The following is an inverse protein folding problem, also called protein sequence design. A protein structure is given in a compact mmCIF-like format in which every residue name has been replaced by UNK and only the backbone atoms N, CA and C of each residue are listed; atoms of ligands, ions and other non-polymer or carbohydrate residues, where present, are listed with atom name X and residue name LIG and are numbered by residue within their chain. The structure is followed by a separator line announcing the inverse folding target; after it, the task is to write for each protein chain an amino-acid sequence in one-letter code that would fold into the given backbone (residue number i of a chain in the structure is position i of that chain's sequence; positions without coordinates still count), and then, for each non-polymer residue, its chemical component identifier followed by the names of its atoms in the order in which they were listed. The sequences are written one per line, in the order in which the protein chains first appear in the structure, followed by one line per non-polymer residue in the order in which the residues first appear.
data_IF_554173332350
#
_entry.id   IF_554173332350
#
_cell.length_a   1.000
_cell.length_b   1.000
_cell.length_c   1.000
_cell.angle_alpha   90.00
_cell.angle_beta   90.00
_cell.angle_gamma   90.00
#
_symmetry.space_group_name_H-M   'P 1'
#
loop_
_entity.id
_entity.type
_entity.pdbx_description
1 polymer ?
#
# COMPACT_ATOMS: atom_id res chain seq x y z
N UNK A 1 25.64 22.51 10.29
CA UNK A 1 24.57 22.96 10.51
C UNK A 1 24.15 22.01 9.94
N UNK A 2 24.19 20.66 10.46
CA UNK A 2 23.34 19.65 9.67
C UNK A 2 23.45 18.07 10.95
N UNK A 3 22.41 18.93 11.69
CA UNK A 3 22.39 17.88 12.66
C UNK A 3 20.89 17.90 13.53
N UNK A 4 20.11 18.74 12.92
CA UNK A 4 18.82 19.14 12.82
C UNK A 4 17.78 18.06 12.65
N UNK A 5 17.84 18.08 11.67
CA UNK A 5 16.20 16.96 10.69
C UNK A 5 16.67 15.81 11.19
N UNK A 6 17.76 14.76 12.15
CA UNK A 6 17.54 13.59 12.91
C UNK A 6 17.04 14.11 14.18
N UNK A 7 16.35 14.71 15.09
CA UNK A 7 15.97 14.93 16.01
C UNK A 7 14.46 14.73 16.46
N UNK A 8 13.96 14.68 15.14
CA UNK A 8 12.75 14.77 14.90
C UNK A 8 12.21 13.68 13.88
N UNK A 9 12.86 12.75 13.04
CA UNK A 9 12.49 11.85 12.13
C UNK A 9 12.07 10.25 12.55
N UNK A 10 11.98 10.05 13.76
CA UNK A 10 10.97 9.26 14.39
C UNK A 10 9.76 9.89 15.03
N UNK A 11 8.66 8.63 14.33
CA UNK A 11 7.31 9.18 15.05
C UNK A 11 7.56 8.83 16.71
N UNK A 12 6.65 10.53 16.95
CA UNK A 12 5.85 11.31 16.76
C UNK A 12 6.69 12.15 15.51
N UNK A 13 7.72 12.61 16.01
CA UNK A 13 8.23 13.53 14.73
C UNK A 13 8.23 15.02 15.64
N UNK A 14 8.12 16.43 15.18
CA UNK A 14 7.98 17.24 15.82
C UNK A 14 6.22 17.61 15.77
N UNK A 15 5.90 17.59 16.66
CA UNK A 15 4.35 17.71 17.36
C UNK A 15 3.79 18.85 17.34
N UNK A 16 4.71 20.05 17.58
CA UNK A 16 3.86 21.54 17.66
C UNK A 16 3.46 21.87 16.47
N UNK A 17 4.33 21.28 15.37
CA UNK A 17 3.34 21.63 13.64
C UNK A 17 2.29 20.54 13.76
N UNK A 18 1.27 20.87 13.43
CA UNK A 18 0.59 19.62 12.79
C UNK A 18 0.03 20.15 10.96
N UNK A 19 -0.08 19.26 10.28
CA UNK A 19 -0.13 19.26 8.63
C UNK A 19 -1.71 19.26 9.08
N UNK A 20 -2.11 20.48 8.61
CA UNK A 20 -4.15 20.33 7.68
C UNK A 20 -4.48 20.06 6.79
N UNK A 21 -4.15 17.89 7.31
CA UNK A 21 -4.64 17.31 5.71
C UNK A 21 -5.77 17.50 4.64
N UNK A 22 -6.42 18.22 5.82
CA UNK A 22 -8.38 18.62 5.14
C UNK A 22 -8.23 19.30 4.01
N UNK A 23 -6.81 20.44 4.15
CA UNK A 23 -7.00 21.37 3.07
C UNK A 23 -5.67 21.15 2.18
N UNK A 24 -4.95 19.75 2.70
CA UNK A 24 -3.68 19.19 1.30
C UNK A 24 -4.38 19.02 -0.11
N UNK A 25 -3.45 20.32 -0.90
CA UNK A 25 -2.96 20.57 -2.15
C UNK A 25 -2.31 19.45 -2.53
N UNK A 26 -2.29 18.11 -3.03
CA UNK A 26 -1.50 16.87 -3.83
C UNK A 26 -1.57 17.28 -5.53
N UNK A 27 -0.29 17.27 -6.15
CA UNK A 27 0.32 17.03 -7.44
C UNK A 27 0.04 15.57 -7.74
N UNK A 28 -0.24 14.52 -7.09
CA UNK A 28 -0.81 13.56 -7.15
C UNK A 28 -2.45 13.26 -7.01
N UNK A 29 -3.10 15.11 -7.38
CA UNK A 29 -4.30 14.01 -7.81
C UNK A 29 -4.59 14.67 -8.95
N UNK A 30 -4.72 13.07 -9.86
CA UNK A 30 -4.93 13.01 -11.13
C UNK A 30 -6.41 13.88 -11.71
N UNK A 31 -7.14 14.30 -10.95
CA UNK A 31 -8.71 15.04 -11.73
C UNK A 31 -7.86 16.39 -11.80
N UNK A 32 -6.85 17.03 -10.88
CA UNK A 32 -6.45 18.43 -11.19
C UNK A 32 -5.31 18.73 -11.78
N UNK A 33 -4.06 17.53 -11.84
CA UNK A 33 -3.24 17.63 -12.42
C UNK A 33 -2.72 16.10 -13.63
N UNK A 34 -4.12 16.54 -14.83
CA UNK A 34 -4.26 14.86 -15.10
C UNK A 34 -2.75 14.49 -15.95
N UNK A 35 -1.90 15.80 -16.94
CA UNK A 35 -1.04 15.80 -17.31
C UNK A 35 0.61 15.72 -16.51
N UNK A 36 0.44 15.49 -14.96
CA UNK A 36 1.53 15.01 -13.85
C UNK A 36 1.64 13.27 -14.52
N UNK A 37 0.64 12.77 -14.26
CA UNK A 37 0.23 11.59 -14.82
C UNK A 37 1.32 10.54 -15.37
N UNK A 38 1.14 10.96 -17.13
CA UNK A 38 2.07 10.29 -17.99
C UNK A 38 3.45 10.96 -17.76
N UNK A 39 3.71 12.03 -17.07
CA UNK A 39 5.42 12.42 -16.87
C UNK A 39 5.55 11.51 -15.85
N UNK A 40 5.04 11.14 -14.81
CA UNK A 40 5.19 9.92 -13.53
C UNK A 40 5.57 8.96 -13.99
N UNK A 41 5.11 8.01 -14.99
CA UNK A 41 4.47 6.84 -15.68
C UNK A 41 6.21 6.38 -15.53
N UNK A 42 6.26 4.90 -15.12
CA UNK A 42 7.65 4.29 -14.96
C UNK A 42 9.08 5.21 -14.40
N UNK A 43 8.98 6.16 -13.98
CA UNK A 43 9.47 6.52 -13.15
C UNK A 43 9.77 6.65 -11.32
N UNK A 44 11.22 6.60 -10.76
CA UNK A 44 10.95 6.72 -9.23
C UNK A 44 10.47 7.80 -8.70
N UNK A 45 9.69 7.77 -7.45
CA UNK A 45 8.80 8.78 -6.93
C UNK A 45 9.81 10.20 -6.25
N UNK A 46 11.16 10.18 -6.57
CA UNK A 46 12.29 11.03 -6.26
C UNK A 46 12.49 11.62 -7.73
N UNK A 47 12.23 10.88 -8.92
CA UNK A 47 12.36 11.71 -10.34
C UNK A 47 11.26 12.49 -10.60
N UNK A 48 9.96 12.50 -9.78
CA UNK A 48 8.76 13.15 -10.22
C UNK A 48 9.19 14.66 -10.08
N UNK A 49 8.59 15.69 -11.36
CA UNK A 49 9.13 16.62 -11.74
C UNK A 49 7.17 17.28 -11.30
N UNK A 50 7.36 18.36 -11.20
CA UNK A 50 5.84 19.55 -11.34
C UNK A 50 6.06 20.12 -12.57
N UNK A 51 7.35 20.17 -13.00
CA UNK A 51 7.85 20.97 -14.90
C UNK A 51 6.35 21.14 -15.82
N UNK A 52 5.63 20.03 -16.44
CA UNK A 52 4.54 19.05 -17.17
C UNK A 52 3.41 20.01 -17.05
N UNK A 53 3.20 21.20 -15.94
CA UNK A 53 1.64 20.92 -15.70
C UNK A 53 1.39 22.35 -16.84
N UNK A 54 0.45 22.10 -17.16
CA UNK A 54 -0.19 22.66 -18.33
C UNK A 54 -0.78 24.30 -17.80
N UNK A 55 -0.82 25.38 -18.18
CA UNK A 55 -1.64 26.41 -18.14
C UNK A 55 -2.74 26.58 -17.10
N UNK A 56 -3.52 25.95 -17.72
CA UNK A 56 -4.67 25.34 -17.19
C UNK A 56 -4.92 24.85 -15.90
N UNK A 57 -4.09 23.93 -15.61
CA UNK A 57 -4.02 23.70 -14.24
C UNK A 57 -3.06 23.67 -13.52
N UNK A 58 -2.41 24.97 -14.07
CA UNK A 58 -1.71 26.34 -12.85
C UNK A 58 -3.12 27.29 -12.79
N UNK A 59 -4.01 27.75 -13.03
CA UNK A 59 -4.96 28.57 -13.34
C UNK A 59 -5.79 27.89 -12.27
N UNK A 60 -6.16 26.68 -12.13
CA UNK A 60 -7.05 25.15 -11.31
C UNK A 60 -6.51 25.43 -10.05
N UNK A 61 -4.83 25.29 -9.88
CA UNK A 61 -4.45 25.34 -8.84
C UNK A 61 -4.55 26.33 -8.27
N UNK A 62 -4.24 27.64 -8.47
CA UNK A 62 -4.63 29.11 -7.94
C UNK A 62 -5.65 29.23 -7.63
N UNK A 63 -6.63 29.00 -8.51
CA UNK A 63 -8.04 29.04 -7.67
C UNK A 63 -8.37 27.48 -6.77
N UNK A 64 -7.90 26.67 -6.58
CA UNK A 64 -8.08 25.77 -5.18
C UNK A 64 -7.35 26.59 -3.91
N UNK A 65 -5.68 26.78 -4.22
CA UNK A 65 -5.95 27.63 -3.14
C UNK A 65 -6.20 28.89 -2.35
N UNK A 66 -6.86 29.67 -3.80
CA UNK A 66 -7.83 30.28 -3.01
C UNK A 66 -9.10 30.00 -2.51
N UNK A 67 -9.65 29.08 -3.07
CA UNK A 67 -11.06 28.53 -2.13
C UNK A 67 -10.21 27.61 -0.98
N UNK A 68 -8.80 27.03 -0.78
CA UNK A 68 -8.81 26.86 0.65
C UNK A 68 -8.37 27.47 1.56
N UNK A 69 -7.67 28.77 1.14
CA UNK A 69 -7.44 30.33 1.82
C UNK A 69 -9.09 30.91 2.63
N UNK A 70 -9.99 31.16 1.21
CA UNK A 70 -10.97 31.22 2.03
C UNK A 70 -11.68 30.82 3.30
N UNK A 71 -11.80 29.39 2.99
CA UNK A 71 -12.42 28.74 3.66
C UNK A 71 -11.27 28.67 5.19
N UNK A 72 -10.34 29.31 5.71
CA UNK A 72 -9.76 29.65 6.88
C UNK A 72 -10.47 30.52 7.27
N UNK A 73 -11.52 31.29 7.35
CA UNK A 73 -12.38 32.34 7.60
C UNK A 73 -13.84 31.38 8.27
N UNK A 74 -14.20 30.47 7.61
CA UNK A 74 -14.83 29.56 7.94
C UNK A 74 -14.70 28.46 9.22
N UNK A 75 -15.53 28.32 9.92
CA UNK A 75 -15.06 27.41 11.21
C UNK A 75 -15.11 25.73 10.62
N UNK A 76 -15.15 25.36 9.23
CA UNK A 76 -15.51 24.33 9.06
C UNK A 76 -13.90 23.21 9.06
N UNK A 77 -13.67 22.73 9.79
CA UNK A 77 -12.54 22.09 10.29
C UNK A 77 -12.66 20.90 9.21
N UNK A 78 -12.84 20.38 8.31
CA UNK A 78 -13.01 19.13 7.70
C UNK A 78 -13.61 18.51 7.92
N UNK A 79 -13.52 16.58 7.61
CA UNK A 79 -14.40 15.40 8.05
C UNK A 79 -14.59 15.39 9.63
N UNK A 80 -12.86 15.89 10.22
CA UNK A 80 -12.20 15.44 11.95
C UNK A 80 -12.04 13.83 11.47
N UNK A 81 -11.21 13.38 10.46
CA UNK A 81 -10.79 12.00 10.24
C UNK A 81 -9.11 12.45 10.16
N UNK A 82 -8.76 11.68 11.20
CA UNK A 82 -7.18 11.51 11.66
C UNK A 82 -6.36 10.98 10.44
N UNK A 83 -6.42 11.53 9.49
CA UNK A 83 -5.54 11.34 7.93
C UNK A 83 -4.15 10.58 8.18
N UNK A 84 -3.15 10.95 9.26
CA UNK A 84 -1.91 10.73 9.63
C UNK A 84 -1.71 9.75 10.16
N UNK A 85 -2.60 9.11 11.08
CA UNK A 85 -2.77 8.28 12.14
C UNK A 85 -3.56 6.91 10.85
N UNK A 86 -4.28 7.15 9.89
CA UNK A 86 -4.84 6.48 9.26
C UNK A 86 -3.56 5.66 7.95
N UNK A 87 -2.91 6.69 7.41
CA UNK A 87 -1.61 6.31 6.56
C UNK A 87 -0.51 5.47 7.34
N UNK A 88 -0.30 5.85 8.99
CA UNK A 88 0.37 5.10 9.14
C UNK A 88 0.29 3.50 9.42
N UNK A 89 -1.12 3.55 9.92
CA UNK A 89 -1.65 2.27 10.35
C UNK A 89 -1.36 1.65 8.94
N UNK A 90 -1.23 2.70 8.00
CA UNK A 90 -1.78 1.24 6.67
C UNK A 90 0.01 0.66 6.57
N UNK A 91 0.78 1.99 6.58
CA UNK A 91 2.06 1.34 6.23
C UNK A 91 2.64 0.48 7.52
N UNK A 92 2.89 0.65 8.56
CA UNK A 92 3.16 0.08 9.84
C UNK A 92 2.34 -1.57 9.87
N UNK A 93 1.10 -1.88 9.03
CA UNK A 93 0.30 -3.07 8.81
C UNK A 93 1.34 -4.19 7.93
N UNK A 94 1.85 -2.89 6.65
CA UNK A 94 2.15 -3.99 6.07
C UNK A 94 3.69 -3.67 5.06
N UNK A 95 4.56 -2.96 5.80
CA UNK A 95 5.74 -2.62 4.91
C UNK A 95 6.43 -3.51 5.40
N UNK A 96 6.79 -3.87 6.48
CA UNK A 96 7.64 -4.99 6.67
C UNK A 96 7.00 -6.61 6.81
N UNK A 97 5.71 -6.83 6.67
CA UNK A 97 5.35 -7.89 5.97
C UNK A 97 5.60 -8.25 4.45
N UNK A 98 5.39 -7.33 3.80
CA UNK A 98 5.67 -7.71 2.38
C UNK A 98 7.08 -7.65 2.18
N UNK A 99 8.07 -6.85 2.85
CA UNK A 99 9.18 -7.25 3.14
C UNK A 99 10.19 -8.62 3.38
N UNK A 100 9.17 -9.24 4.48
CA UNK A 100 9.32 -10.62 4.88
C UNK A 100 8.82 -11.87 4.03
N UNK A 101 7.72 -10.83 3.35
CA UNK A 101 7.11 -12.37 2.14
C UNK A 101 8.57 -12.29 1.18
N UNK A 102 8.51 -11.09 0.38
CA UNK A 102 9.02 -11.07 -0.53
C UNK A 102 11.04 -11.61 -0.44
N UNK A 103 11.36 -11.73 1.44
CA UNK A 103 12.56 -11.90 0.99
C UNK A 103 11.89 -14.04 1.55
N UNK A 104 11.11 -14.85 2.10
CA UNK A 104 10.57 -16.18 1.84
C UNK A 104 10.35 -16.45 0.54
N UNK A 105 9.87 -15.48 -0.21
CA UNK A 105 9.66 -16.44 -1.46
C UNK A 105 11.14 -16.37 -2.69
N UNK A 106 12.09 -14.90 -2.46
CA UNK A 106 13.38 -14.52 -2.81
C UNK A 106 14.44 -15.72 -2.22
N UNK A 107 14.29 -16.08 -1.20
CA UNK A 107 14.70 -16.99 -0.70
C UNK A 107 15.05 -18.43 -0.74
N UNK A 108 14.25 -18.74 -2.12
CA UNK A 108 14.01 -19.83 -2.82
C UNK A 108 14.80 -20.18 -4.21
N UNK A 109 15.85 -20.36 -3.93
CA UNK A 109 16.84 -20.68 -5.01
C UNK A 109 17.19 -22.70 -5.02
N UNK A 110 15.70 -22.80 -4.96
CA UNK A 110 15.49 -24.18 -4.37
C UNK A 110 15.55 -25.68 -5.13
N UNK A 111 16.28 -25.71 -5.76
CA UNK A 111 16.06 -27.27 -6.87
C UNK A 111 15.52 -28.22 -6.85
N UNK A 112 14.49 -28.55 -5.58
CA UNK A 112 13.87 -29.46 -5.46
C UNK A 112 12.31 -29.05 -4.82
N UNK A 113 11.81 -30.30 -5.40
CA UNK A 113 10.10 -29.66 -5.02
C UNK A 113 9.89 -29.88 -3.94
N UNK A 114 10.09 -30.80 -3.42
CA UNK A 114 10.07 -30.85 -1.53
C UNK A 114 10.11 -29.16 -0.80
N UNK A 115 11.60 -28.66 -1.26
CA UNK A 115 11.72 -27.19 -0.71
C UNK A 115 10.66 -25.95 -1.03
N UNK A 116 10.67 -26.38 -2.37
CA UNK A 116 9.03 -25.43 -2.61
C UNK A 116 8.14 -25.26 -2.21
N UNK A 117 7.50 -27.08 -1.71
CA UNK A 117 6.36 -26.74 -1.17
C UNK A 117 6.12 -26.51 0.27
N UNK A 118 7.36 -26.57 0.49
CA UNK A 118 7.23 -26.09 1.79
C UNK A 118 7.41 -24.24 2.30
N UNK A 119 8.33 -23.77 0.99
CA UNK A 119 8.39 -22.70 1.33
C UNK A 119 6.89 -21.73 0.98
N UNK A 120 5.88 -22.39 -0.08
CA UNK A 120 5.03 -22.30 -0.14
C UNK A 120 3.76 -22.22 0.67
N UNK A 121 3.91 -23.02 1.49
CA UNK A 121 3.59 -23.36 2.95
C UNK A 121 3.78 -22.06 4.03
N UNK A 122 5.01 -21.87 3.93
CA UNK A 122 5.34 -20.98 4.96
C UNK A 122 4.62 -19.27 4.66
N UNK A 123 4.65 -19.41 3.19
CA UNK A 123 4.01 -18.31 2.69
C UNK A 123 2.77 -18.25 2.72
N UNK A 124 1.87 -19.15 2.64
CA UNK A 124 0.57 -19.26 3.13
C UNK A 124 0.22 -18.92 4.61
N UNK A 125 0.68 -19.67 5.52
CA UNK A 125 0.69 -19.57 6.79
C UNK A 125 1.21 -18.08 7.51
N UNK A 126 2.05 -17.74 6.57
CA UNK A 126 2.47 -16.03 6.67
C UNK A 126 1.07 -15.44 6.46
N UNK A 127 0.94 -15.27 5.09
CA UNK A 127 -0.07 -14.17 4.57
C UNK A 127 -1.91 -14.86 5.50
N UNK A 128 -2.01 -16.13 5.74
CA UNK A 128 -3.27 -16.43 6.35
C UNK A 128 -2.90 -15.76 7.98
N UNK A 129 -1.88 -15.33 8.45
CA UNK A 129 -1.41 -14.72 10.01
C UNK A 129 -2.08 -12.96 9.80
N UNK A 130 -1.72 -12.46 8.18
CA UNK A 130 -1.95 -10.95 8.05
C UNK A 130 -3.49 -10.84 7.83
N UNK A 131 -4.09 -11.79 7.39
CA UNK A 131 -5.47 -11.89 7.12
C UNK A 131 -6.01 -13.00 8.34
N UNK A 132 -5.94 -12.55 9.52
CA UNK A 132 -6.36 -13.68 10.73
C UNK A 132 -8.10 -12.74 11.02
N UNK A 133 -7.83 -11.79 11.04
CA UNK A 133 -8.62 -10.74 11.56
C UNK A 133 -10.02 -10.63 10.46
N UNK A 134 -9.71 -10.96 9.10
CA UNK A 134 -10.71 -10.57 7.94
C UNK A 134 -10.56 -12.41 7.72
N UNK A 135 -10.41 -13.24 7.42
CA UNK A 135 -10.97 -14.15 7.33
C UNK A 135 -12.08 -14.63 8.46
N UNK A 136 -13.29 -14.91 7.30
CA UNK A 136 -14.49 -15.02 8.41
C UNK A 136 -14.35 -16.43 8.40
N UNK A 137 -15.39 -16.83 9.73
CA UNK A 137 -15.58 -18.46 9.77
C UNK A 137 -16.28 -19.17 8.71
N UNK A 138 -16.09 -20.12 8.26
CA UNK A 138 -16.57 -20.74 7.33
C UNK A 138 -16.24 -20.64 5.50
N UNK A 139 -15.25 -19.42 5.13
CA UNK A 139 -14.95 -19.10 4.12
C UNK A 139 -14.09 -20.33 3.37
N UNK A 140 -14.02 -20.84 2.32
CA UNK A 140 -13.55 -22.37 1.82
C UNK A 140 -14.03 -22.04 0.50
N UNK A 141 -13.40 -22.64 -0.48
CA UNK A 141 -13.98 -22.82 -1.85
C UNK A 141 -14.91 -23.80 -1.82
N UNK A 142 -16.14 -23.77 -2.47
CA UNK A 142 -17.59 -24.79 -2.85
C UNK A 142 -16.85 -25.94 -3.72
N UNK A 143 -17.43 -27.21 -3.32
CA UNK A 143 -16.61 -28.40 -4.07
C UNK A 143 -17.64 -28.23 -6.03
N UNK A 144 -15.84 -27.59 -7.07
CA UNK A 144 -16.17 -27.84 -8.14
C UNK A 144 -16.41 -26.47 -8.35
N UNK A 145 -16.29 -24.91 -7.55
CA UNK A 145 -15.68 -23.78 -7.45
C UNK A 145 -14.71 -23.53 -8.58
N UNK A 146 -15.02 -22.86 -9.28
CA UNK A 146 -14.03 -23.06 -10.35
C UNK A 146 -13.11 -20.88 -9.74
N UNK A 147 -12.13 -21.19 -10.12
CA UNK A 147 -11.65 -19.40 -9.74
C UNK A 147 -11.84 -18.99 -8.18
N UNK A 148 -10.73 -18.07 -7.76
CA UNK A 148 -11.40 -17.70 -6.52
C UNK A 148 -12.35 -16.34 -5.53
N UNK A 149 -13.23 -16.60 -6.67
CA UNK A 149 -14.59 -15.96 -6.13
C UNK A 149 -15.19 -16.12 -4.70
N UNK A 150 -14.69 -17.03 -4.29
CA UNK A 150 -15.37 -17.67 -2.61
C UNK A 150 -14.38 -16.28 -1.91
N UNK A 151 -13.14 -16.44 -2.28
CA UNK A 151 -12.69 -15.30 -1.19
C UNK A 151 -13.09 -13.83 -1.19
N UNK A 152 -13.82 -13.37 -2.19
CA UNK A 152 -14.19 -12.02 -1.95
C UNK A 152 -14.93 -11.37 -0.97
N UNK A 153 -15.37 -12.23 0.27
CA UNK A 153 -15.58 -11.61 1.06
C UNK A 153 -14.23 -10.78 1.94
N UNK A 154 -13.40 -11.58 1.77
CA UNK A 154 -12.02 -11.60 2.94
C UNK A 154 -11.19 -10.53 2.56
N UNK A 155 -11.16 -10.37 1.16
CA UNK A 155 -10.82 -9.38 -0.01
C UNK A 155 -11.35 -8.36 0.53
N UNK A 156 -12.78 -8.46 0.39
CA UNK A 156 -13.96 -6.61 0.56
C UNK A 156 -13.08 -6.34 2.08
N UNK A 157 -13.36 -6.92 3.18
CA UNK A 157 -13.03 -6.94 4.45
C UNK A 157 -11.79 -6.28 4.47
N UNK A 158 -11.02 -6.89 4.11
CA UNK A 158 -9.36 -6.57 3.91
C UNK A 158 -9.19 -5.27 3.04
N UNK A 159 -9.68 -4.66 2.18
CA UNK A 159 -9.72 -3.44 1.30
C UNK A 159 -10.42 -2.31 1.65
N UNK A 160 -11.90 -2.85 2.98
CA UNK A 160 -12.20 -1.76 3.02
C UNK A 160 -11.91 -1.00 4.61
N UNK A 161 -11.39 -2.12 5.08
CA UNK A 161 -11.45 -2.01 6.76
C UNK A 161 -10.68 -0.47 7.01
N UNK A 162 -9.92 0.50 6.60
CA UNK A 162 -9.71 1.82 6.76
C UNK A 162 -10.44 2.85 6.18
N UNK A 163 -11.64 2.61 5.18
CA UNK A 163 -12.48 3.09 4.87
C UNK A 163 -13.50 3.19 4.73
N UNK A 164 -14.27 1.88 5.02
CA UNK A 164 -15.81 1.78 5.11
C UNK A 164 -16.39 2.51 6.14
N UNK A 165 -16.18 3.06 6.79
CA UNK A 165 -16.99 3.86 7.95
C UNK A 165 -16.55 5.49 7.80
N UNK A 166 -16.14 6.08 6.44
CA UNK A 166 -15.61 7.53 6.31
C UNK A 166 -17.20 7.96 5.59
N UNK A 167 -17.71 8.68 5.97
CA UNK A 167 -18.89 9.35 5.32
C UNK A 167 -18.61 10.34 4.12
N UNK A 168 -18.42 9.86 2.64
CA UNK A 168 -17.17 10.81 1.64
C UNK A 168 -18.19 12.07 1.77
N UNK A 169 -19.67 12.22 1.62
CA UNK A 169 -20.26 13.47 1.44
C UNK A 169 -19.75 14.50 2.67
N UNK A 170 -19.12 14.28 3.81
CA UNK A 170 -18.61 15.19 4.79
C UNK A 170 -17.23 15.43 4.50
N UNK A 171 -16.93 14.90 3.56
CA UNK A 171 -14.92 15.04 2.95
C UNK A 171 -15.01 16.52 2.20
N UNK A 172 -14.21 16.74 2.69
CA UNK A 172 -13.43 18.36 1.83
C UNK A 172 -13.06 17.30 0.61
N UNK A 173 -12.88 18.10 -1.01
CA UNK A 173 -12.15 17.72 -1.82
C UNK A 173 -10.90 17.47 -1.45
N UNK A 174 -10.02 18.07 -0.86
CA UNK A 174 -8.66 17.07 -0.21
C UNK A 174 -8.54 16.15 0.18
N UNK A 175 -9.65 16.11 1.29
CA UNK A 175 -10.14 14.16 2.10
C UNK A 175 -10.24 13.41 1.02
N UNK A 176 -11.07 13.95 0.18
CA UNK A 176 -11.51 12.62 -0.81
C UNK A 176 -10.25 12.13 -2.23
N UNK A 177 -9.54 12.79 -2.06
CA UNK A 177 -8.11 12.71 -2.52
C UNK A 177 -7.42 11.51 -1.64
N UNK A 178 -7.46 12.05 0.16
CA UNK A 178 -6.71 10.78 1.00
C UNK A 178 -7.17 9.90 1.10
N UNK A 179 -8.58 9.83 0.80
CA UNK A 179 -9.50 8.93 1.52
C UNK A 179 -9.31 7.51 0.14
N UNK A 180 -9.30 8.05 -1.45
CA UNK A 180 -8.84 7.34 -2.67
C UNK A 180 -7.53 6.88 -2.24
N UNK A 181 -6.83 7.21 -2.36
CA UNK A 181 -5.07 7.13 -2.01
C UNK A 181 -5.18 5.72 -1.17
N UNK A 182 -6.26 5.85 0.02
CA UNK A 182 -5.76 4.46 1.21
C UNK A 182 -6.82 3.27 0.78
N UNK A 183 -7.95 3.70 -0.46
CA UNK A 183 -8.54 2.27 -0.99
C UNK A 183 -7.77 1.99 -2.02
N UNK A 184 -7.09 2.56 -2.94
CA UNK A 184 -6.73 2.32 -3.75
C UNK A 184 -5.24 1.57 -3.23
N UNK A 185 -4.32 1.91 -2.27
CA UNK A 185 -3.24 1.30 -1.95
C UNK A 185 -4.10 0.14 -1.37
N UNK A 186 -4.57 -0.30 -0.30
CA UNK A 186 -5.69 -1.35 0.22
C UNK A 186 -6.00 -2.26 -0.52
N UNK A 187 -6.94 -2.09 -1.46
CA UNK A 187 -7.28 -2.71 -2.86
C UNK A 187 -6.00 -3.56 -3.25
N UNK A 188 -5.00 -2.27 -3.81
CA UNK A 188 -3.46 -3.53 -4.72
C UNK A 188 -2.82 -4.38 -3.27
N UNK A 189 -3.03 -4.05 -2.63
CA UNK A 189 -2.51 -5.06 -0.99
C UNK A 189 -2.90 -6.19 -0.74
N UNK A 190 -4.61 -6.05 -0.28
CA UNK A 190 -5.61 -6.80 -0.76
C UNK A 190 -5.34 -8.01 -1.42
N UNK A 191 -5.73 -7.29 -2.94
CA UNK A 191 -5.70 -8.20 -4.06
C UNK A 191 -4.40 -9.04 -4.22
N UNK A 192 -3.70 -8.60 -4.22
CA UNK A 192 -2.22 -9.57 -3.92
C UNK A 192 -2.06 -10.58 -2.84
N UNK A 193 -2.00 -9.96 -1.56
CA UNK A 193 -1.77 -10.68 -0.41
C UNK A 193 -3.29 -11.79 -0.30
N UNK A 194 -4.30 -11.44 -0.51
CA UNK A 194 -5.71 -12.35 -0.52
C UNK A 194 -5.24 -13.32 -1.53
N UNK A 195 -4.99 -13.44 -2.88
CA UNK A 195 -4.60 -13.91 -4.05
C UNK A 195 -3.75 -14.96 -3.90
N UNK A 196 -2.96 -14.89 -2.99
CA UNK A 196 -1.56 -16.17 -2.58
C UNK A 196 -2.27 -16.41 -1.24
N UNK A 197 -3.27 -15.83 -0.06
CA UNK A 197 -3.67 -16.92 0.56
C UNK A 197 -4.75 -17.63 -0.05
N UNK A 198 -5.47 -17.32 -0.77
CA UNK A 198 -6.72 -18.28 -1.86
C UNK A 198 -6.15 -19.13 -2.69
N UNK A 199 -5.55 -18.99 -3.44
CA UNK A 199 -4.30 -19.62 -3.81
C UNK A 199 -4.14 -20.72 -3.44
N UNK A 200 -3.32 -20.65 -1.93
CA UNK A 200 -2.93 -21.60 -1.27
C UNK A 200 -3.97 -22.51 -0.44
N UNK A 201 -5.26 -22.11 -0.01
CA UNK A 201 -6.44 -22.70 0.31
C UNK A 201 -6.76 -23.63 -1.08
N UNK A 202 -7.04 -22.88 -2.22
CA UNK A 202 -7.01 -23.88 -3.72
C UNK A 202 -6.27 -25.37 -3.76
N UNK A 203 -4.87 -24.90 -3.34
CA UNK A 203 -3.67 -25.81 -3.53
C UNK A 203 -3.74 -27.14 -2.35
N UNK A 204 -4.62 -26.70 -1.52
CA UNK A 204 -4.71 -27.36 -0.13
C UNK A 204 -3.60 -27.63 0.71
N UNK A 205 -2.60 -26.38 1.05
CA UNK A 205 -1.27 -26.29 1.67
C UNK A 205 -1.75 -25.90 3.22
N UNK A 206 -3.24 -25.69 3.32
CA UNK A 206 -3.58 -25.86 4.99
C UNK A 206 -3.90 -26.77 5.30
N UNK A 207 -4.18 -28.48 4.04
CA UNK A 207 -4.71 -29.58 4.71
C UNK A 207 -3.15 -30.47 4.29
N UNK A 208 -2.17 -29.91 4.41
CA UNK A 208 -0.85 -30.89 3.79
C UNK A 208 -1.77 -31.74 2.34
N UNK A 209 -2.41 -31.66 1.84
CA UNK A 209 -2.66 -32.54 0.78
C UNK A 209 -1.54 -32.33 -0.58
N UNK A 210 -1.92 -33.14 -1.30
CA UNK A 210 -0.93 -33.86 -2.40
C UNK A 210 -1.71 -32.37 -3.62
N UNK A 211 -0.83 -31.22 -3.65
CA UNK A 211 -1.25 -30.10 -4.87
C UNK A 211 -0.98 -30.87 -5.67
N UNK A 212 -1.96 -30.70 -7.11
CA UNK A 212 -1.83 -31.21 -8.76
C UNK A 212 -0.87 -29.80 -9.31
N UNK A 213 -0.82 -28.33 -8.79
CA UNK A 213 -0.30 -27.85 -9.06
C UNK A 213 1.19 -28.00 -9.55
N UNK A 214 1.55 -26.93 -10.72
CA UNK A 214 3.10 -26.88 -10.61
C UNK A 214 3.48 -25.70 -9.93
N UNK A 215 4.22 -26.54 -8.40
CA UNK A 215 4.94 -25.72 -7.57
C UNK A 215 5.65 -24.65 -7.83
N UNK A 216 6.47 -24.64 -8.67
CA UNK A 216 7.31 -23.54 -9.43
C UNK A 216 6.90 -22.76 -9.73
N UNK A 217 5.99 -22.96 -11.14
CA UNK A 217 5.07 -21.65 -11.74
C UNK A 217 4.03 -21.03 -10.64
N UNK A 218 4.11 -21.60 -9.75
CA UNK A 218 3.17 -20.73 -8.76
C UNK A 218 3.82 -20.05 -8.01
N UNK A 219 4.88 -20.40 -7.29
CA UNK A 219 6.15 -19.58 -6.40
C UNK A 219 6.51 -18.66 -7.40
N UNK A 220 6.85 -18.69 -8.80
CA UNK A 220 7.11 -17.72 -8.98
C UNK A 220 6.50 -16.77 -9.86
N UNK A 221 4.85 -17.23 -10.08
CA UNK A 221 3.60 -15.77 -10.00
C UNK A 221 3.58 -15.29 -8.70
N UNK A 222 3.45 -15.75 -7.83
CA UNK A 222 3.29 -15.33 -6.28
C UNK A 222 4.64 -14.16 -6.03
N UNK A 223 6.06 -14.36 -6.31
CA UNK A 223 7.14 -13.34 -6.29
C UNK A 223 6.62 -12.41 -7.33
N UNK A 224 6.55 -12.79 -8.53
CA UNK A 224 6.50 -11.42 -9.66
C UNK A 224 5.27 -10.84 -8.95
N UNK A 225 4.12 -11.34 -8.74
CA UNK A 225 2.64 -10.37 -7.99
C UNK A 225 3.15 -9.63 -7.25
N UNK A 226 3.67 -10.11 -6.02
CA UNK A 226 4.50 -9.21 -4.79
C UNK A 226 5.63 -8.06 -5.32
N UNK A 227 6.18 -8.96 -5.88
CA UNK A 227 7.99 -7.59 -6.47
C UNK A 227 6.93 -6.35 -7.18
N UNK A 228 5.62 -6.54 -7.67
CA UNK A 228 5.41 -5.86 -8.91
C UNK A 228 4.26 -5.14 -7.74
N UNK A 229 4.00 -5.71 -6.38
CA UNK A 229 2.89 -4.48 -5.67
C UNK A 229 4.09 -4.02 -5.17
N UNK A 230 5.25 -4.37 -4.79
CA UNK A 230 6.43 -3.42 -3.81
C UNK A 230 6.80 -1.79 -4.80
N UNK A 231 7.29 -2.30 -6.17
CA UNK A 231 7.59 -1.56 -7.03
C UNK A 231 6.74 -0.50 -7.85
N UNK A 232 5.39 -0.82 -7.13
CA UNK A 232 4.00 -0.02 -7.49
C UNK A 232 3.68 0.66 -6.44
N UNK A 233 3.63 0.38 -4.86
CA UNK A 233 3.74 0.64 -3.77
C UNK A 233 4.65 2.40 -3.65
N UNK A 234 6.17 1.67 -3.75
CA UNK A 234 7.61 2.55 -3.74
C UNK A 234 7.71 3.50 -2.79
N UNK A 235 7.53 2.56 -1.49
CA UNK A 235 7.33 3.09 0.13
C UNK A 235 8.76 3.55 0.38
N UNK A 236 8.98 4.86 0.87
CA UNK A 236 9.70 5.15 1.31
C UNK A 236 10.56 4.49 2.17
N UNK A 237 10.09 3.81 3.16
CA UNK A 237 10.40 2.77 4.48
C UNK A 237 10.73 1.77 4.18
N UNK A 238 11.09 1.37 2.86
CA UNK A 238 11.90 -0.01 2.30
C UNK A 238 13.45 1.16 1.74
N UNK A 239 13.75 2.51 0.95
CA UNK A 239 14.97 2.97 1.08
C UNK A 239 15.74 3.63 2.29
N UNK A 240 16.23 1.96 3.01
CA UNK A 240 16.96 1.82 3.92
C UNK A 240 18.66 1.74 3.45
N UNK A 241 19.26 2.25 4.09
CA UNK A 241 21.09 2.32 4.46
C UNK A 241 20.95 1.06 4.80
N UNK A 242 21.79 -0.18 4.52
CA UNK A 242 22.35 -1.22 4.91
C UNK A 242 24.14 -1.17 4.43
N UNK A 243 24.71 -1.15 5.48
CA UNK A 243 24.46 -0.53 7.74
C UNK A 243 23.69 0.52 7.22
N UNK A 244 23.03 0.89 8.71
CA UNK A 244 22.22 1.85 8.90
C UNK A 244 23.10 3.35 8.77
N UNK A 245 23.57 4.65 8.41
CA UNK A 245 24.38 5.12 7.86
C UNK A 245 24.37 5.83 9.32
N UNK A 246 25.60 6.10 9.56
CA UNK A 246 25.51 6.86 10.76
C UNK A 246 25.83 8.23 10.27
N UNK A 247 25.96 8.77 9.05
CA UNK A 247 25.48 10.14 8.76
C UNK A 247 24.61 10.39 7.81
N UNK A 248 23.97 11.69 7.30
CA UNK A 248 22.62 11.85 6.91
C UNK A 248 22.96 11.17 5.34
N UNK A 249 24.25 10.53 4.37
CA UNK A 249 23.55 10.93 3.19
C UNK A 249 23.88 9.36 3.32
N UNK A 250 23.29 8.45 2.17
CA UNK A 250 23.55 7.18 1.98
C UNK A 250 24.34 7.31 0.30
N UNK A 251 25.73 6.89 0.80
CA UNK A 251 26.38 7.11 -0.51
C UNK A 251 26.29 5.75 -1.60
N UNK A 252 25.67 6.33 -2.66
CA UNK A 252 25.23 4.47 -3.83
C UNK A 252 26.83 4.52 -3.95
N UNK A 253 27.58 3.84 -4.12
CA UNK A 253 28.59 3.63 -4.73
C UNK A 253 28.25 2.84 -6.14
#
# INVERSE_FOLDING_TARGET
MLEVGKWHDRFPGETRAQLDLSRLISFYDSELFPSLRNSQLGKERWEHRVGNVTKAEREALMERIDEVLQDLDVADKGSGVDWISNFRVVIHRYAERLEVLQYMLNSTDSSTTQTTKMTLKDVHDYVSSMHATYILNGVRPSSGATGLTWATPVFKACAETHTKGIPVSRLTSSEKVLVKAVSEVLYEICRVTVGIWAEGVDMGLDRDEASSHPLQRVSEKWKESLDSLMVWLDWSVWAKCRPACHFEVCLST
#
